data_IF_147048613056
#
_entry.id   IF_147048613056
#
_cell.length_a   1.000
_cell.length_b   1.000
_cell.length_c   1.000
_cell.angle_alpha   90.00
_cell.angle_beta   90.00
_cell.angle_gamma   90.00
#
_symmetry.space_group_name_H-M   'P 1'
#
loop_
_entity.id
_entity.type
_entity.pdbx_description
1 polymer ?
#
# COMPACT_ATOMS: atom_id res chain seq x y z
N UNK A 1 -42.89 -44.72 1.21
CA UNK A 1 -41.68 -43.50 0.62
C UNK A 1 -41.95 -42.20 0.46
N UNK A 2 -41.25 -41.60 1.83
CA UNK A 2 -41.51 -40.07 2.28
C UNK A 2 -41.17 -39.42 0.71
N UNK A 3 -42.11 -38.84 0.22
CA UNK A 3 -41.58 -37.51 -0.48
C UNK A 3 -40.50 -36.49 -0.11
N UNK A 4 -39.41 -36.57 -0.65
CA UNK A 4 -38.46 -35.65 0.36
C UNK A 4 -38.67 -34.05 -0.13
N UNK A 5 -38.94 -32.99 0.08
CA UNK A 5 -39.67 -31.91 -0.85
C UNK A 5 -38.42 -31.55 -1.28
N UNK A 6 -38.51 -31.29 -2.33
CA UNK A 6 -37.72 -30.87 -3.80
C UNK A 6 -37.00 -29.34 -3.49
N UNK A 7 -37.99 -28.54 -2.67
CA UNK A 7 -37.31 -27.42 -1.81
C UNK A 7 -36.05 -27.10 -1.21
N UNK A 8 -36.22 -28.24 -0.18
CA UNK A 8 -35.32 -28.35 0.66
C UNK A 8 -33.70 -28.07 -0.49
N UNK A 9 -33.36 -28.90 -1.09
CA UNK A 9 -32.31 -29.02 -1.76
C UNK A 9 -31.83 -27.76 -2.82
N UNK A 10 -33.32 -27.40 -3.19
CA UNK A 10 -33.04 -25.84 -3.94
C UNK A 10 -32.53 -24.81 -2.82
N UNK A 11 -33.15 -24.92 -1.55
CA UNK A 11 -32.32 -24.28 -0.13
C UNK A 11 -30.99 -24.24 0.12
N UNK A 12 -30.99 -26.02 0.03
CA UNK A 12 -29.21 -26.09 0.58
C UNK A 12 -28.21 -25.44 -0.72
N UNK A 13 -28.30 -25.34 -2.09
CA UNK A 13 -27.99 -25.10 -3.32
C UNK A 13 -28.03 -23.89 -3.13
N UNK A 14 -28.60 -22.80 -2.80
CA UNK A 14 -28.58 -21.44 -2.61
C UNK A 14 -27.77 -20.99 -1.89
N UNK A 15 -27.78 -21.74 -1.00
CA UNK A 15 -27.14 -20.97 0.67
C UNK A 15 -25.63 -21.91 0.34
N UNK A 16 -25.34 -22.75 -0.10
CA UNK A 16 -24.12 -23.39 -0.63
C UNK A 16 -23.59 -22.62 -1.88
N UNK A 17 -24.47 -21.89 -3.05
CA UNK A 17 -23.64 -20.85 -3.54
C UNK A 17 -23.51 -19.34 -3.46
N UNK A 18 -24.60 -18.93 -2.14
CA UNK A 18 -23.76 -17.79 -1.57
C UNK A 18 -23.07 -17.64 -0.09
N UNK A 19 -22.46 -18.65 0.53
CA UNK A 19 -21.67 -19.14 1.33
C UNK A 19 -19.95 -18.99 0.19
N UNK A 20 -20.31 -20.22 -1.12
CA UNK A 20 -18.88 -20.03 -1.80
C UNK A 20 -18.47 -18.40 -2.42
N UNK A 21 -19.53 -17.38 -2.70
CA UNK A 21 -19.49 -16.13 -2.94
C UNK A 21 -18.70 -15.22 -2.01
N UNK A 22 -19.48 -15.43 -0.79
CA UNK A 22 -18.67 -14.94 0.39
C UNK A 22 -17.67 -14.69 0.47
N UNK A 23 -16.78 -16.18 0.70
CA UNK A 23 -16.00 -16.53 0.69
C UNK A 23 -14.52 -16.08 0.05
N UNK A 24 -15.19 -15.98 -1.13
CA UNK A 24 -13.85 -15.37 -2.18
C UNK A 24 -13.93 -13.86 -2.25
N UNK A 25 -14.60 -13.06 -1.59
CA UNK A 25 -15.28 -11.43 -0.64
C UNK A 25 -14.75 -11.06 0.14
N UNK A 26 -14.63 -12.35 1.39
CA UNK A 26 -13.37 -12.20 2.62
C UNK A 26 -12.27 -12.92 2.25
N UNK A 27 -12.03 -13.37 1.45
CA UNK A 27 -10.35 -13.51 1.02
C UNK A 27 -9.81 -12.33 0.64
N UNK A 28 -10.49 -12.02 -0.76
CA UNK A 28 -10.10 -10.78 -1.34
C UNK A 28 -9.95 -9.53 -0.09
N UNK A 29 -11.03 -9.07 0.69
CA UNK A 29 -10.96 -8.62 2.23
C UNK A 29 -9.80 -8.28 2.97
N UNK A 30 -9.46 -9.58 3.18
CA UNK A 30 -8.46 -9.91 3.58
C UNK A 30 -7.08 -10.11 3.42
N UNK A 31 -6.85 -10.10 2.01
CA UNK A 31 -5.45 -9.79 1.12
C UNK A 31 -5.46 -8.40 1.17
N UNK A 32 -6.54 -8.10 0.91
CA UNK A 32 -6.42 -5.72 1.00
C UNK A 32 -5.89 -5.47 2.02
N UNK A 33 -6.20 -5.80 3.08
CA UNK A 33 -5.96 -5.67 4.96
C UNK A 33 -4.81 -6.20 5.28
N UNK A 34 -3.97 -6.80 4.62
CA UNK A 34 -2.88 -7.70 4.75
C UNK A 34 -1.71 -7.03 4.16
N UNK A 35 -2.21 -6.33 3.00
CA UNK A 35 -1.33 -5.40 1.55
C UNK A 35 -1.20 -4.06 2.74
N UNK A 36 -2.14 -3.67 3.48
CA UNK A 36 -2.05 -2.14 4.20
C UNK A 36 -1.16 -2.70 5.64
N UNK A 37 -1.29 -3.59 5.93
CA UNK A 37 -0.55 -4.06 7.39
C UNK A 37 1.09 -3.79 7.52
N UNK A 38 1.24 -4.60 6.19
CA UNK A 38 2.88 -4.84 5.81
C UNK A 38 3.25 -3.63 5.48
N UNK A 39 2.65 -2.59 4.87
CA UNK A 39 2.94 -1.35 4.47
C UNK A 39 3.16 -0.40 5.62
N UNK A 40 2.02 -0.74 6.66
CA UNK A 40 2.40 -0.03 7.62
C UNK A 40 3.56 -0.36 8.58
N UNK A 41 3.43 -2.03 8.76
CA UNK A 41 5.08 -2.48 9.43
C UNK A 41 6.37 -1.49 8.76
N UNK A 42 6.51 -1.41 7.57
CA UNK A 42 7.20 -1.35 6.70
C UNK A 42 7.42 0.43 7.47
N UNK A 43 6.18 1.28 7.68
CA UNK A 43 6.69 2.53 7.90
C UNK A 43 6.88 2.89 8.95
N UNK A 44 6.45 1.69 10.26
CA UNK A 44 6.70 1.86 11.69
C UNK A 44 8.34 1.25 11.68
N UNK A 45 8.98 0.10 10.48
CA UNK A 45 10.12 0.59 11.09
C UNK A 45 11.34 1.32 10.72
N UNK A 46 10.58 1.73 9.53
CA UNK A 46 11.46 3.15 8.90
C UNK A 46 11.40 4.16 9.75
N UNK A 47 9.98 4.44 10.31
CA UNK A 47 10.31 5.39 11.71
C UNK A 47 11.97 5.04 12.77
N UNK A 48 11.17 4.31 13.20
CA UNK A 48 11.91 3.38 14.42
C UNK A 48 13.76 3.83 13.43
N UNK A 49 14.23 2.91 12.61
CA UNK A 49 15.33 3.24 11.94
C UNK A 49 15.45 5.23 11.98
N UNK A 50 14.84 5.57 11.48
CA UNK A 50 15.01 6.97 11.02
C UNK A 50 15.32 7.59 12.74
N UNK A 51 14.35 7.46 13.91
CA UNK A 51 14.98 7.78 14.95
C UNK A 51 15.89 7.62 15.31
N UNK A 52 16.31 6.95 15.26
CA UNK A 52 17.69 6.09 15.74
C UNK A 52 18.66 6.63 15.01
N UNK A 53 18.53 7.36 13.79
CA UNK A 53 19.68 7.82 13.68
C UNK A 53 19.78 9.94 14.14
N UNK A 54 20.84 9.39 14.99
CA UNK A 54 21.11 10.93 15.32
C UNK A 54 21.10 12.25 14.95
N UNK A 55 20.80 13.30 15.12
CA UNK A 55 20.62 14.54 14.53
C UNK A 55 22.22 15.04 14.27
N UNK A 56 23.67 14.71 13.60
CA UNK A 56 24.30 14.78 13.26
C UNK A 56 24.62 13.87 12.04
N UNK A 57 24.41 12.76 11.98
CA UNK A 57 24.95 11.95 10.76
C UNK A 57 23.57 12.02 9.96
N UNK A 58 23.53 12.45 8.20
CA UNK A 58 22.42 12.58 7.77
C UNK A 58 21.65 11.90 8.02
N UNK A 59 20.25 12.48 8.21
CA UNK A 59 18.91 11.60 7.89
C UNK A 59 19.09 10.41 7.14
N UNK A 60 18.37 9.28 7.27
CA UNK A 60 18.19 8.04 6.22
C UNK A 60 17.21 8.77 4.65
N UNK A 61 16.26 9.47 5.26
CA UNK A 61 15.85 10.18 4.74
C UNK A 61 16.83 11.08 3.48
N UNK A 62 17.12 12.08 4.18
CA UNK A 62 18.13 12.75 2.91
C UNK A 62 18.93 11.86 2.08
N UNK A 63 19.86 10.62 2.56
CA UNK A 63 20.32 9.89 1.78
C UNK A 63 19.69 8.82 0.65
N UNK A 64 18.41 8.93 1.17
CA UNK A 64 17.32 8.50 -0.01
C UNK A 64 16.51 9.12 -1.00
N UNK A 65 16.40 10.62 -0.34
CA UNK A 65 15.78 11.82 -0.80
C UNK A 65 16.84 11.56 -2.57
N UNK A 66 17.99 11.84 -2.24
CA UNK A 66 19.19 11.54 -3.21
C UNK A 66 18.94 10.60 -4.22
N UNK A 67 18.72 9.51 -3.72
CA UNK A 67 18.31 7.96 -4.83
C UNK A 67 16.66 8.69 -5.90
N UNK A 68 15.71 9.34 -4.87
CA UNK A 68 14.93 9.59 -5.68
C UNK A 68 14.80 10.59 -6.32
N UNK A 69 16.29 10.94 -6.45
CA UNK A 69 15.79 12.19 -7.73
C UNK A 69 16.77 11.97 -8.48
N UNK A 70 16.84 11.66 -9.25
CA UNK A 70 17.75 11.20 -10.32
C UNK A 70 18.49 12.33 -11.27
N UNK A 71 19.58 11.92 -11.35
CA UNK A 71 20.85 12.94 -12.13
C UNK A 71 20.52 14.49 -11.83
N UNK A 72 21.34 14.73 -11.16
CA UNK A 72 22.33 16.10 -11.17
C UNK A 72 23.28 16.01 -10.36
N UNK A 73 24.37 16.40 -11.14
CA UNK A 73 25.86 16.46 -10.70
C UNK A 73 26.13 17.65 -9.34
N UNK A 74 26.92 17.22 -8.49
CA UNK A 74 27.98 18.07 -7.31
C UNK A 74 27.66 17.47 -6.30
N UNK A 75 28.73 17.19 -5.66
CA UNK A 75 29.23 16.93 -4.34
C UNK A 75 28.71 16.76 -3.21
N UNK A 76 29.38 15.48 -2.53
CA UNK A 76 28.66 14.46 -1.49
C UNK A 76 27.43 14.32 -1.60
N UNK A 77 27.60 13.32 -1.91
CA UNK A 77 26.49 12.04 -2.36
C UNK A 77 26.99 10.98 -0.81
N UNK A 78 26.29 11.68 -0.07
CA UNK A 78 25.93 10.49 1.20
C UNK A 78 25.79 9.18 0.93
N UNK A 79 26.47 8.36 0.54
CA UNK A 79 26.70 7.07 0.75
C UNK A 79 25.47 6.34 1.53
N UNK A 80 23.97 6.03 1.02
CA UNK A 80 23.08 5.40 2.18
C UNK A 80 24.04 3.95 2.38
N UNK A 81 24.45 3.29 3.79
CA UNK A 81 24.52 2.31 4.10
C UNK A 81 24.40 1.06 3.23
N UNK A 82 25.46 0.05 2.46
CA UNK A 82 24.59 -0.90 2.24
C UNK A 82 24.48 -2.04 2.72
N UNK A 83 24.08 -1.94 3.97
CA UNK A 83 23.36 -2.57 4.98
C UNK A 83 21.71 -2.27 4.82
N UNK A 84 21.83 -1.19 4.72
CA UNK A 84 19.99 -0.68 4.67
C UNK A 84 19.80 -1.30 3.53
N UNK A 85 20.49 -0.73 2.32
CA UNK A 85 20.12 -1.29 1.10
C UNK A 85 19.55 -2.92 0.80
N UNK A 86 20.71 -3.77 1.61
CA UNK A 86 20.55 -4.94 1.54
C UNK A 86 19.37 -5.42 2.34
N UNK A 87 19.16 -4.53 3.54
CA UNK A 87 18.13 -5.44 4.87
C UNK A 87 17.05 -5.08 4.08
N UNK A 88 16.78 -4.02 3.24
CA UNK A 88 15.50 -3.22 2.43
C UNK A 88 15.34 -4.57 1.33
N UNK A 89 16.51 -5.05 0.61
CA UNK A 89 16.25 -5.66 -0.53
C UNK A 89 15.33 -6.61 -0.49
N UNK A 90 15.51 -7.68 1.01
CA UNK A 90 14.91 -8.64 1.56
C UNK A 90 13.85 -8.26 1.77
N UNK A 91 13.79 -7.14 2.28
CA UNK A 91 12.22 -6.69 2.90
C UNK A 91 11.42 -6.20 1.95
N UNK A 92 12.30 -6.05 0.82
CA UNK A 92 11.58 -5.52 -0.52
C UNK A 92 11.02 -6.89 -1.42
N UNK A 93 11.77 -7.85 -0.98
CA UNK A 93 11.20 -9.27 -2.06
C UNK A 93 9.88 -9.41 -1.62
N UNK A 94 10.03 -8.91 -0.26
CA UNK A 94 8.27 -9.10 0.58
C UNK A 94 7.20 -7.78 0.21
N UNK A 95 7.87 -6.73 0.18
CA UNK A 95 7.24 -5.89 -0.74
C UNK A 95 6.85 -5.91 -2.03
N UNK A 96 7.53 -6.31 -2.91
CA UNK A 96 7.38 -7.00 -4.25
C UNK A 96 5.89 -8.43 -4.25
N UNK A 97 5.85 -9.16 -3.52
CA UNK A 97 4.98 -9.87 -3.08
C UNK A 97 3.90 -9.61 -2.64
N UNK A 98 3.92 -8.35 -1.82
CA UNK A 98 2.58 -7.66 -1.45
C UNK A 98 1.89 -6.29 -2.38
N UNK A 99 3.08 -6.47 -3.13
CA UNK A 99 2.13 -5.35 -4.74
C UNK A 99 1.51 -5.99 -5.47
N UNK A 100 2.59 -7.48 -5.56
CA UNK A 100 1.70 -8.47 -6.95
C UNK A 100 0.43 -9.02 -5.76
N UNK A 101 0.26 -8.96 -4.68
CA UNK A 101 -0.98 -9.70 -3.89
C UNK A 101 -2.15 -8.35 -3.49
N UNK A 102 -1.66 -7.37 -4.74
CA UNK A 102 -3.54 -5.92 -3.74
C UNK A 102 -3.83 -6.45 -5.06
N UNK A 103 -4.59 -7.56 -5.68
CA UNK A 103 -5.62 -7.66 -6.64
C UNK A 103 -6.88 -6.95 -6.99
N UNK A 104 -7.56 -6.22 -5.49
CA UNK A 104 -8.01 -4.99 -5.29
C UNK A 104 -7.90 -3.87 -5.57
N UNK A 105 -6.77 -3.38 -5.47
CA UNK A 105 -5.85 -2.21 -5.52
C UNK A 105 -6.75 -1.03 -4.25
N UNK A 106 -6.57 -1.62 -3.15
CA UNK A 106 -6.72 -0.75 -2.11
C UNK A 106 -5.33 0.23 -1.59
N UNK A 107 -4.36 -0.48 -1.50
CA UNK A 107 -3.06 0.09 -1.22
C UNK A 107 -2.93 1.33 -2.35
N UNK A 108 -2.84 0.73 -3.94
CA UNK A 108 -3.08 2.11 -4.73
C UNK A 108 -4.27 3.13 -4.89
N UNK A 109 -5.46 2.81 -4.21
CA UNK A 109 -6.20 3.37 -3.54
C UNK A 109 -5.91 4.77 -2.18
N UNK A 110 -5.40 4.07 -1.64
CA UNK A 110 -4.68 5.10 -0.43
C UNK A 110 -3.88 5.97 -0.87
N UNK A 111 -2.78 5.24 -2.03
CA UNK A 111 -1.47 6.39 -1.93
C UNK A 111 -2.12 7.50 -3.04
N UNK A 112 -3.31 7.09 -3.48
CA UNK A 112 -3.88 7.94 -4.80
C UNK A 112 -4.39 9.02 -3.47
N UNK A 113 -5.33 8.43 -2.65
CA UNK A 113 -6.25 8.90 -1.70
C UNK A 113 -4.53 10.25 -0.67
N UNK A 114 -4.18 9.43 0.08
CA UNK A 114 -2.73 10.35 0.45
C UNK A 114 -2.31 11.85 -0.48
N UNK A 115 -1.87 11.65 -1.37
CA UNK A 115 -0.97 12.55 -2.68
C UNK A 115 -2.18 13.34 -2.57
N UNK A 116 -3.43 13.01 -2.85
CA UNK A 116 -4.57 14.09 -3.42
C UNK A 116 -4.86 15.14 -2.27
N UNK A 117 -4.54 15.09 -0.34
CA UNK A 117 -4.70 15.59 0.30
C UNK A 117 -4.17 16.88 0.56
N UNK A 118 -4.46 18.38 0.33
CA UNK A 118 -3.07 18.99 1.13
C UNK A 118 -2.42 18.96 2.11
N UNK A 119 -2.86 18.63 3.50
CA UNK A 119 -2.22 18.20 4.91
C UNK A 119 -2.67 17.49 4.85
N UNK A 120 -0.72 16.56 4.91
CA UNK A 120 -0.65 15.16 5.10
C UNK A 120 -0.04 15.16 6.74
N UNK A 121 0.08 13.84 7.07
CA UNK A 121 0.48 13.35 8.40
C UNK A 121 2.15 12.68 8.26
N UNK A 122 2.50 13.03 9.37
CA UNK A 122 4.23 12.16 9.18
C UNK A 122 4.00 10.84 8.72
N UNK A 123 3.04 9.84 9.08
CA UNK A 123 3.13 8.68 8.69
C UNK A 123 2.90 8.64 6.77
N UNK A 124 1.83 9.51 6.62
CA UNK A 124 1.28 9.66 5.55
C UNK A 124 2.67 9.77 4.33
N UNK A 125 3.87 10.92 4.77
CA UNK A 125 4.83 11.28 3.75
C UNK A 125 5.95 9.89 3.89
N UNK A 126 6.02 9.61 5.25
CA UNK A 126 6.91 8.56 5.14
C UNK A 126 6.27 7.19 3.93
N UNK A 127 5.27 6.88 4.14
CA UNK A 127 4.77 6.13 2.68
C UNK A 127 4.74 6.58 1.85
N UNK A 128 4.60 7.81 1.37
CA UNK A 128 5.05 8.16 -0.54
C UNK A 128 6.24 8.53 -0.38
N UNK A 129 7.40 8.40 0.69
CA UNK A 129 8.08 8.57 0.44
C UNK A 129 9.07 7.38 0.09
N UNK A 130 8.55 6.07 0.85
CA UNK A 130 9.21 4.76 1.34
C UNK A 130 9.19 4.60 -0.51
N UNK A 131 7.98 4.94 -1.15
CA UNK A 131 7.33 4.02 -2.32
C UNK A 131 8.19 4.66 -4.01
N UNK A 132 8.48 6.22 -3.46
CA UNK A 132 9.71 7.08 -4.19
C UNK A 132 10.90 6.34 -4.09
N UNK A 133 11.70 6.20 -2.80
CA UNK A 133 12.69 5.58 -2.62
C UNK A 133 12.89 3.78 -3.48
N UNK A 134 11.39 3.27 -3.40
CA UNK A 134 11.20 2.25 -3.98
C UNK A 134 10.57 1.73 -5.28
N UNK A 135 10.51 3.16 -5.94
CA UNK A 135 9.95 3.22 -7.43
C UNK A 135 10.52 2.43 -8.56
N UNK A 136 11.87 2.08 -8.31
CA UNK A 136 12.75 1.09 -9.11
C UNK A 136 11.74 -0.59 -9.02
N UNK A 137 10.78 -0.70 -7.50
CA UNK A 137 10.37 -2.26 -8.03
C UNK A 137 9.00 -2.14 -8.34
N UNK A 138 8.80 -0.93 -8.75
CA UNK A 138 7.22 -0.58 -9.24
C UNK A 138 7.60 -1.08 -10.99
N UNK A 139 7.48 -2.20 -11.33
CA UNK A 139 7.37 -2.66 -12.79
C UNK A 139 6.66 -2.20 -13.52
N UNK A 140 5.25 -2.32 -13.79
CA UNK A 140 4.36 -2.11 -14.20
C UNK A 140 3.84 -0.54 -14.11
N UNK A 141 4.52 0.88 -13.28
CA UNK A 141 4.07 2.08 -13.08
C UNK A 141 3.01 2.87 -12.77
N UNK A 142 2.41 0.94 -11.95
CA UNK A 142 1.13 1.12 -10.84
C UNK A 142 1.00 2.65 -9.98
N UNK A 143 2.00 2.45 -8.82
CA UNK A 143 1.88 3.47 -8.03
C UNK A 143 2.22 4.45 -8.60
N UNK A 144 3.07 4.64 -9.23
CA UNK A 144 3.81 6.00 -10.08
C UNK A 144 2.04 6.70 -10.79
N UNK A 145 1.36 5.58 -11.75
CA UNK A 145 -0.40 6.22 -11.68
C UNK A 145 -1.08 6.69 -10.86
N UNK A 146 -0.61 5.73 -9.36
CA UNK A 146 -1.96 5.92 -8.25
C UNK A 146 -1.70 7.93 -7.60
N UNK A 147 -0.64 7.82 -7.71
CA UNK A 147 -0.11 8.98 -7.24
C UNK A 147 -0.08 10.31 -8.00
N UNK A 148 0.38 10.06 -9.29
CA UNK A 148 -0.29 11.03 -10.58
C UNK A 148 -1.45 11.12 -10.48
N UNK A 149 -2.29 10.45 -10.67
CA UNK A 149 -3.73 10.47 -10.73
C UNK A 149 -4.59 11.32 -9.01
N UNK A 150 -3.62 11.30 -7.86
CA UNK A 150 -4.19 11.71 -6.72
C UNK A 150 -3.77 12.88 -6.93
N UNK A 151 -2.23 13.61 -7.54
CA UNK A 151 -2.02 14.92 -7.70
C UNK A 151 -2.82 15.81 -8.58
N UNK A 152 -3.67 14.87 -9.43
CA UNK A 152 -3.91 15.59 -10.38
C UNK A 152 -5.50 15.73 -10.26
N UNK A 153 -6.16 14.39 -9.63
CA UNK A 153 -7.58 14.49 -9.63
C UNK A 153 -8.11 13.99 -8.63
N UNK A 154 -7.54 13.94 -7.37
CA UNK A 154 -7.83 12.95 -6.34
C UNK A 154 -8.68 13.97 -5.55
N UNK A 155 -8.79 15.01 -5.73
CA UNK A 155 -10.16 15.90 -4.70
C UNK A 155 -11.54 15.86 -5.56
N UNK A 156 -11.65 15.02 -6.57
CA UNK A 156 -12.97 14.83 -7.07
C UNK A 156 -13.47 14.03 -7.36
N UNK A 157 -13.22 12.40 -6.30
CA UNK A 157 -13.07 10.86 -6.42
C UNK A 157 -12.55 10.47 -7.23
N UNK A 158 -11.73 11.05 -7.58
CA UNK A 158 -10.93 10.61 -8.68
C UNK A 158 -10.45 8.91 -8.21
N UNK A 159 -9.77 8.84 -7.61
CA UNK A 159 -9.15 7.89 -6.84
C UNK A 159 -10.30 6.98 -6.44
N UNK A 160 -11.40 6.80 -5.67
CA UNK A 160 -12.40 6.09 -5.79
C UNK A 160 -12.45 5.38 -7.01
N UNK A 161 -13.39 6.42 -8.20
CA UNK A 161 -13.66 5.56 -9.58
C UNK A 161 -12.25 4.81 -10.47
N UNK A 162 -11.26 5.13 -9.57
CA UNK A 162 -10.18 4.13 -10.91
C UNK A 162 -9.49 2.83 -9.30
N UNK A 163 -10.13 3.05 -8.64
CA UNK A 163 -9.95 1.59 -7.20
C UNK A 163 -11.68 1.12 -7.03
N UNK A 164 -12.59 1.32 -7.72
CA UNK A 164 -13.63 0.71 -7.23
C UNK A 164 -13.76 -0.27 -6.81
N UNK A 165 -12.74 -1.37 -7.42
CA UNK A 165 -12.76 -3.01 -6.62
C UNK A 165 -12.43 -2.70 -5.11
N UNK A 166 -11.74 -1.85 -4.59
CA UNK A 166 -11.51 -1.64 -3.10
C UNK A 166 -12.38 -1.27 -2.30
N UNK A 167 -13.04 -2.01 -1.36
CA UNK A 167 -14.87 -1.30 -0.64
C UNK A 167 -14.00 -0.57 0.29
N UNK A 168 -13.15 -0.57 0.78
CA UNK A 168 -12.97 0.62 1.43
C UNK A 168 -12.78 2.03 1.08
N UNK A 169 -13.25 3.24 1.84
CA UNK A 169 -12.97 4.52 1.36
C UNK A 169 -11.84 5.06 1.71
N UNK A 170 -11.09 5.98 1.49
CA UNK A 170 -9.78 6.65 1.52
C UNK A 170 -9.67 7.11 2.95
N UNK A 171 -10.67 7.47 3.39
CA UNK A 171 -10.11 7.79 5.11
C UNK A 171 -10.50 6.99 5.88
N UNK A 172 -11.30 5.56 5.62
CA UNK A 172 -11.58 4.20 5.95
C UNK A 172 -9.71 3.82 6.35
N UNK A 173 -9.28 3.67 5.15
CA UNK A 173 -7.75 3.30 4.68
C UNK A 173 -6.90 3.95 5.57
N UNK A 174 -7.25 5.38 5.27
CA UNK A 174 -6.38 6.46 6.43
C UNK A 174 -6.31 6.12 8.04
N UNK A 175 -7.87 5.69 8.47
CA UNK A 175 -7.81 5.65 9.93
C UNK A 175 -7.27 4.09 9.87
N UNK A 176 -6.96 2.62 9.16
CA UNK A 176 -6.65 1.99 9.68
C UNK A 176 -5.01 2.37 9.92
N UNK A 177 -4.05 2.98 8.93
CA UNK A 177 -2.90 3.35 9.36
C UNK A 177 -2.58 4.29 9.91
N UNK A 178 -3.34 4.87 10.56
CA UNK A 178 -3.39 5.91 11.81
C UNK A 178 -3.05 4.56 13.25
N UNK A 179 -4.41 3.75 13.09
CA UNK A 179 -4.37 3.23 14.27
C UNK A 179 -3.80 1.94 14.53
N UNK A 180 -2.79 1.55 14.06
CA UNK A 180 -1.85 1.05 14.22
C UNK A 180 -0.70 1.63 14.51
#
# INVERSE_FOLDING_TARGET
MRDRPLWIWLLTVLFLAIVKAHIRLLLLLALGLAGLYMLHLLVQDFQHINNSFRPGQGSLLSSLAGLSRGKRSIGDAQQVPNWVVERLANDTKEMRQVLNNDPVGCARKYVCHIQSKQKRSRTQDNVLFLLRAFSWLDINGEWKKAEELGRKNGTNGACEKAYKKCWYSGAQLDKFMNMI
#
